data_IF_184061438045
#
_entry.id   IF_184061438045
#
_cell.length_a   1.000
_cell.length_b   1.000
_cell.length_c   1.000
_cell.angle_alpha   90.00
_cell.angle_beta   90.00
_cell.angle_gamma   90.00
#
_symmetry.space_group_name_H-M   'P 1'
#
loop_
_entity.id
_entity.type
_entity.pdbx_description
1 polymer ?
#
# COMPACT_ATOMS: atom_id res chain seq x y z
N UNK A 1 -23.07 14.81 -7.33
CA UNK A 1 -22.42 15.20 -8.35
C UNK A 1 -21.09 15.64 -8.44
N UNK A 2 -20.91 17.07 -7.81
CA UNK A 2 -19.86 17.83 -7.98
C UNK A 2 -18.64 17.23 -7.58
N UNK A 3 -18.42 16.43 -6.36
CA UNK A 3 -17.18 15.54 -5.38
C UNK A 3 -16.89 14.10 -6.69
N UNK A 4 -17.71 14.09 -7.44
CA UNK A 4 -17.82 12.71 -8.89
C UNK A 4 -16.78 13.56 -9.92
N UNK A 5 -16.99 14.66 -10.04
CA UNK A 5 -16.19 14.96 -11.54
C UNK A 5 -14.95 16.01 -10.43
N UNK A 6 -14.77 16.13 -9.56
CA UNK A 6 -14.03 16.65 -8.99
C UNK A 6 -12.75 15.37 -8.26
N UNK A 7 -13.49 14.78 -8.57
CA UNK A 7 -12.08 13.40 -7.71
C UNK A 7 -12.15 12.57 -9.21
N UNK A 8 -12.95 12.21 -10.41
CA UNK A 8 -12.35 11.97 -11.36
C UNK A 8 -11.43 12.82 -12.52
N UNK A 9 -11.57 13.85 -12.11
CA UNK A 9 -10.21 14.81 -12.59
C UNK A 9 -9.15 14.91 -11.99
N UNK A 10 -9.06 15.09 -10.55
CA UNK A 10 -8.14 14.34 -10.65
C UNK A 10 -7.18 13.16 -10.51
N UNK A 11 -7.76 12.38 -10.67
CA UNK A 11 -7.54 10.90 -10.80
C UNK A 11 -6.98 11.12 -12.28
N UNK A 12 -7.61 11.06 -13.30
CA UNK A 12 -6.77 11.40 -14.74
C UNK A 12 -6.10 12.59 -14.63
N UNK A 13 -5.74 13.30 -14.18
CA UNK A 13 -4.28 14.21 -13.77
C UNK A 13 -3.07 12.86 -13.30
N UNK A 14 -3.31 12.24 -12.54
CA UNK A 14 -2.70 11.72 -11.73
C UNK A 14 -1.99 10.47 -13.17
N UNK A 15 -2.95 10.02 -13.62
CA UNK A 15 -2.46 9.22 -14.83
C UNK A 15 -2.03 9.73 -15.70
N UNK A 16 -1.75 11.17 -16.07
CA UNK A 16 -1.84 11.72 -17.74
C UNK A 16 -0.31 12.53 -17.00
N UNK A 17 0.74 12.16 -18.37
CA UNK A 17 2.16 12.83 -18.25
C UNK A 17 2.02 13.88 -18.04
N UNK A 18 0.95 14.94 -18.80
CA UNK A 18 1.15 16.21 -18.65
C UNK A 18 -0.41 17.22 -18.35
N UNK A 19 -0.85 17.06 -17.26
CA UNK A 19 -2.23 17.84 -16.56
C UNK A 19 -2.35 18.99 -17.14
N UNK A 20 -3.55 19.30 -17.41
CA UNK A 20 -3.91 20.82 -17.82
C UNK A 20 -4.23 21.54 -16.56
N UNK A 21 -3.76 22.91 -16.68
CA UNK A 21 -4.44 23.85 -15.51
C UNK A 21 -5.32 24.08 -15.59
N UNK A 22 -6.67 24.08 -16.43
CA UNK A 22 -7.78 23.78 -16.43
C UNK A 22 -8.40 23.04 -15.78
N UNK A 23 -7.87 21.49 -15.80
CA UNK A 23 -8.08 20.52 -14.81
C UNK A 23 -8.48 21.04 -13.25
N UNK A 24 -7.40 21.60 -12.99
CA UNK A 24 -7.48 22.07 -11.82
C UNK A 24 -8.42 23.25 -11.50
N UNK A 25 -8.73 24.18 -12.00
CA UNK A 25 -10.09 25.10 -11.72
C UNK A 25 -11.46 24.73 -11.79
N UNK A 26 -11.30 23.07 -12.09
CA UNK A 26 -12.81 23.14 -12.99
C UNK A 26 -12.70 21.90 -11.27
N UNK A 27 -11.92 20.90 -10.65
CA UNK A 27 -11.74 20.12 -9.72
C UNK A 27 -11.97 21.40 -8.44
N UNK A 28 -11.35 22.18 -8.47
CA UNK A 28 -11.59 23.10 -7.03
C UNK A 28 -13.08 23.69 -7.18
N UNK A 29 -13.21 24.20 -8.37
CA UNK A 29 -15.05 24.77 -8.35
C UNK A 29 -16.16 23.49 -7.98
N UNK A 30 -15.61 22.34 -8.38
CA UNK A 30 -17.06 21.65 -7.52
C UNK A 30 -16.50 21.38 -6.47
N UNK A 31 -15.42 21.33 -6.18
CA UNK A 31 -15.24 21.05 -4.30
C UNK A 31 -15.84 22.13 -3.49
N UNK A 32 -15.40 23.24 -3.76
CA UNK A 32 -15.95 24.46 -3.34
C UNK A 32 -17.94 24.66 -3.17
N UNK A 33 -18.10 24.29 -4.06
CA UNK A 33 -19.59 23.79 -4.72
C UNK A 33 -20.70 22.80 -3.78
N UNK A 34 -19.46 21.91 -3.77
CA UNK A 34 -19.96 20.72 -2.75
C UNK A 34 -19.25 20.82 -1.58
N UNK A 35 -18.35 21.47 -0.80
CA UNK A 35 -18.63 22.27 0.60
C UNK A 35 -19.29 23.15 0.87
N UNK A 36 -19.82 24.04 0.27
CA UNK A 36 -20.89 25.23 0.44
C UNK A 36 -22.08 24.39 0.70
N UNK A 37 -22.46 23.51 -0.28
CA UNK A 37 -23.42 22.67 0.02
C UNK A 37 -23.47 22.24 1.27
N UNK A 38 -22.61 21.22 1.80
CA UNK A 38 -22.59 20.20 2.73
C UNK A 38 -23.08 21.29 4.16
N UNK A 39 -22.39 22.11 4.26
CA UNK A 39 -22.17 23.40 5.33
C UNK A 39 -23.23 24.24 5.42
N UNK A 40 -24.23 24.21 4.06
CA UNK A 40 -25.74 24.68 4.10
C UNK A 40 -26.64 23.54 5.08
N UNK A 41 -26.39 22.44 4.74
CA UNK A 41 -27.22 21.15 5.50
C UNK A 41 -26.99 20.85 7.02
N UNK A 42 -25.78 20.99 7.00
CA UNK A 42 -25.21 20.43 8.26
C UNK A 42 -26.19 20.86 9.77
N UNK A 43 -26.39 22.16 9.80
CA UNK A 43 -27.31 23.00 10.56
C UNK A 43 -28.70 22.33 10.84
N UNK A 44 -29.36 22.05 9.35
CA UNK A 44 -30.63 21.07 9.46
C UNK A 44 -30.78 20.03 10.22
N UNK A 45 -31.46 19.80 11.42
CA UNK A 45 -31.38 18.18 11.79
C UNK A 45 -32.45 17.46 11.15
N UNK A 46 -33.13 17.54 10.24
CA UNK A 46 -33.52 17.14 9.32
C UNK A 46 -32.56 16.32 7.86
N UNK A 47 -31.68 17.17 7.73
CA UNK A 47 -30.69 16.64 6.87
C UNK A 47 -29.24 16.48 7.09
N UNK A 48 -28.69 16.77 8.36
CA UNK A 48 -27.64 16.25 8.92
C UNK A 48 -26.99 14.96 8.56
N UNK A 49 -27.83 13.85 9.34
CA UNK A 49 -27.71 12.43 9.35
C UNK A 49 -28.50 11.68 8.40
N UNK A 50 -27.81 12.22 6.92
CA UNK A 50 -28.22 11.43 5.97
C UNK A 50 -26.79 10.72 4.93
N UNK A 51 -27.14 9.43 3.95
CA UNK A 51 -26.51 8.76 3.54
C UNK A 51 -25.87 9.20 2.89
N UNK A 52 -26.75 10.90 2.27
CA UNK A 52 -25.62 11.95 0.85
C UNK A 52 -24.75 12.88 1.64
N UNK A 53 -25.41 12.94 2.86
CA UNK A 53 -24.28 13.94 3.73
C UNK A 53 -22.64 13.06 3.86
N UNK A 54 -22.85 11.86 4.52
CA UNK A 54 -21.98 10.79 4.39
C UNK A 54 -21.19 10.46 3.11
N UNK A 55 -21.73 10.21 2.14
CA UNK A 55 -21.01 10.28 0.62
C UNK A 55 -20.59 11.45 -0.01
N UNK A 56 -21.23 12.82 0.41
CA UNK A 56 -20.37 14.01 0.41
C UNK A 56 -19.53 13.74 1.13
N UNK A 57 -19.49 13.80 2.44
CA UNK A 57 -17.83 14.07 2.97
C UNK A 57 -16.89 12.88 3.05
N UNK A 58 -17.34 12.02 2.47
CA UNK A 58 -16.35 10.81 1.62
C UNK A 58 -15.90 10.83 0.13
N UNK A 59 -16.55 11.91 -0.17
CA UNK A 59 -15.92 12.67 -1.67
C UNK A 59 -14.76 13.15 -1.10
N UNK A 60 -15.22 14.38 -0.50
CA UNK A 60 -14.59 15.42 0.10
C UNK A 60 -12.58 14.73 0.91
N UNK A 61 -13.14 13.63 1.71
CA UNK A 61 -12.06 12.82 2.27
C UNK A 61 -10.79 12.29 1.01
N UNK A 62 -11.44 11.62 0.04
CA UNK A 62 -10.87 11.04 -1.04
C UNK A 62 -10.44 12.07 -2.13
N UNK A 63 -10.93 13.60 -2.15
CA UNK A 63 -10.03 14.57 -2.68
C UNK A 63 -9.14 15.18 -1.98
N UNK A 64 -8.92 15.28 -0.80
CA UNK A 64 -7.54 15.39 0.06
C UNK A 64 -7.05 14.60 -0.15
N UNK A 65 -7.52 13.04 0.33
CA UNK A 65 -6.10 12.13 -0.03
C UNK A 65 -5.51 12.20 -1.79
N UNK A 66 -6.27 12.40 -2.27
CA UNK A 66 -5.63 12.35 -3.80
C UNK A 66 -4.82 13.93 -3.89
N UNK A 67 -5.06 14.53 -3.38
CA UNK A 67 -4.52 16.08 -3.45
C UNK A 67 -3.42 15.59 -2.46
N UNK A 68 -3.07 15.15 -1.40
CA UNK A 68 -2.40 14.89 -0.38
C UNK A 68 -2.38 15.54 0.61
N UNK A 69 -3.33 16.11 0.71
CA UNK A 69 -3.80 17.24 1.55
C UNK A 69 -4.39 16.67 3.15
N UNK A 70 -3.33 15.89 3.48
CA UNK A 70 -3.59 14.90 4.95
C UNK A 70 -4.18 15.32 5.94
N UNK A 71 -3.96 17.01 6.14
CA UNK A 71 -4.34 17.59 7.08
C UNK A 71 -5.53 17.55 7.10
N UNK A 72 -6.54 17.93 5.56
CA UNK A 72 -7.63 18.31 5.62
C UNK A 72 -8.43 16.96 5.72
N UNK A 73 -7.72 16.09 4.90
CA UNK A 73 -8.51 14.75 5.18
C UNK A 73 -8.68 14.26 6.58
N UNK A 74 -7.97 14.74 7.85
CA UNK A 74 -7.91 14.57 9.34
C UNK A 74 -9.36 15.04 9.33
N UNK A 75 -9.54 16.43 9.51
CA UNK A 75 -10.35 17.64 9.52
C UNK A 75 -11.62 16.54 8.95
N UNK A 76 -12.31 16.33 7.74
CA UNK A 76 -13.06 15.54 7.46
C UNK A 76 -13.47 14.08 7.40
N UNK A 77 -12.40 13.24 8.20
CA UNK A 77 -12.61 12.40 8.94
C UNK A 77 -13.34 12.79 10.38
N UNK A 78 -12.91 13.30 11.17
CA UNK A 78 -13.82 13.83 12.47
C UNK A 78 -15.46 14.45 11.87
N UNK A 79 -15.05 14.81 11.04
CA UNK A 79 -16.86 15.40 10.58
C UNK A 79 -17.78 13.73 10.10
N UNK A 80 -16.84 13.05 9.45
CA UNK A 80 -17.56 11.95 8.94
C UNK A 80 -17.75 11.24 10.22
N UNK A 81 -17.20 11.30 10.96
CA UNK A 81 -16.97 9.84 12.33
C UNK A 81 -18.44 10.52 12.69
N UNK A 82 -18.33 12.20 12.85
CA UNK A 82 -19.69 12.92 13.86
C UNK A 82 -20.92 12.51 13.24
N UNK A 83 -20.71 12.84 11.91
CA UNK A 83 -22.43 12.47 11.38
C UNK A 83 -23.00 10.77 11.61
N UNK A 84 -21.41 10.00 11.25
CA UNK A 84 -21.80 8.41 10.96
C UNK A 84 -22.27 8.51 12.95
N UNK A 85 -21.85 8.58 13.73
CA UNK A 85 -22.14 8.56 15.05
C UNK A 85 -23.98 9.04 15.26
N UNK A 86 -23.79 10.45 14.80
CA UNK A 86 -25.78 10.56 14.27
C UNK A 86 -26.54 9.67 13.72
N UNK A 87 -25.97 9.14 12.78
CA UNK A 87 -26.56 7.89 12.01
C UNK A 87 -26.64 6.77 12.54
N UNK A 88 -26.08 6.50 14.09
CA UNK A 88 -26.30 5.07 14.66
C UNK A 88 -24.78 4.53 14.60
N UNK A 89 -23.75 4.57 14.17
CA UNK A 89 -22.20 4.84 14.28
C UNK A 89 -22.18 3.55 12.55
N UNK A 90 -21.06 2.76 12.93
CA UNK A 90 -21.03 1.95 11.37
C UNK A 90 -21.88 1.03 10.90
N UNK A 91 -23.00 0.30 11.52
CA UNK A 91 -23.61 -0.91 11.59
C UNK A 91 -24.97 0.40 11.33
N UNK A 92 -25.03 1.52 10.60
CA UNK A 92 -25.83 2.26 10.37
C UNK A 92 -25.83 1.95 8.48
N UNK A 93 -24.46 2.42 8.34
CA UNK A 93 -24.16 2.21 6.89
C UNK A 93 -23.95 1.01 6.12
N UNK A 94 -23.99 -0.59 7.04
CA UNK A 94 -23.68 -1.62 6.84
C UNK A 94 -24.51 -2.30 5.61
N UNK A 95 -25.66 -1.72 5.55
CA UNK A 95 -26.92 -2.67 4.20
C UNK A 95 -26.39 -1.28 3.15
N UNK A 96 -25.69 0.02 3.12
CA UNK A 96 -25.43 1.20 2.20
C UNK A 96 -24.35 0.64 1.20
N UNK A 97 -23.89 -0.30 1.08
CA UNK A 97 -22.48 -1.14 0.62
C UNK A 97 -21.63 0.16 -0.09
N UNK A 98 -22.16 1.07 -1.03
CA UNK A 98 -21.71 1.97 -2.04
C UNK A 98 -21.02 3.12 -0.86
N UNK A 99 -21.37 3.00 0.33
CA UNK A 99 -20.97 4.23 1.09
C UNK A 99 -19.82 3.11 1.81
N UNK A 100 -20.06 1.88 2.50
CA UNK A 100 -19.55 1.46 3.15
C UNK A 100 -17.85 0.84 2.97
N UNK A 101 -18.19 0.60 1.35
CA UNK A 101 -16.94 0.09 0.55
C UNK A 101 -15.69 1.56 0.52
N UNK A 102 -16.88 2.50 -0.12
CA UNK A 102 -15.92 3.68 -0.09
C UNK A 102 -15.15 4.15 0.74
N UNK A 103 -15.89 4.16 2.27
CA UNK A 103 -15.05 4.16 3.29
C UNK A 103 -13.87 3.59 3.63
N UNK A 104 -13.98 2.53 3.33
CA UNK A 104 -13.04 1.31 3.65
C UNK A 104 -11.78 1.32 2.69
N UNK A 105 -12.17 1.83 1.20
CA UNK A 105 -10.88 1.88 0.40
C UNK A 105 -10.63 3.40 0.52
N UNK A 106 -10.96 4.81 0.99
CA UNK A 106 -10.67 6.12 1.11
C UNK A 106 -9.51 5.53 2.25
N UNK A 107 -10.17 5.09 3.40
CA UNK A 107 -9.68 5.10 4.48
C UNK A 107 -7.83 4.44 4.65
N UNK A 108 -8.38 3.10 3.99
CA UNK A 108 -6.96 2.15 3.67
C UNK A 108 -6.15 2.96 2.92
N UNK A 109 -6.54 3.55 1.63
CA UNK A 109 -5.76 4.14 1.02
C UNK A 109 -4.20 5.46 1.73
N UNK A 110 -5.16 5.94 2.54
CA UNK A 110 -4.87 7.14 3.64
C UNK A 110 -3.98 6.23 4.69
N UNK A 111 -4.11 5.41 4.94
CA UNK A 111 -3.44 4.82 5.97
C UNK A 111 -2.14 4.27 5.79
N UNK A 112 -2.50 3.63 4.54
CA UNK A 112 -0.97 3.52 3.92
C UNK A 112 -0.34 3.95 3.62
N UNK A 113 -1.04 5.42 2.54
CA UNK A 113 0.02 6.89 3.02
C UNK A 113 1.08 7.34 4.13
N UNK A 114 0.16 7.13 5.15
CA UNK A 114 0.76 7.29 6.41
C UNK A 114 1.39 6.52 7.39
N UNK A 115 1.80 5.32 6.71
CA UNK A 115 1.50 3.76 7.60
C UNK A 115 0.92 4.16 9.04
N UNK A 116 -0.39 4.19 8.97
CA UNK A 116 -1.33 3.91 10.32
C UNK A 116 -2.10 3.15 10.18
N UNK A 117 -2.66 2.58 11.29
CA UNK A 117 -3.65 1.74 11.73
C UNK A 117 -5.10 2.25 11.48
N UNK A 118 -5.92 1.59 10.58
CA UNK A 118 -7.41 1.86 10.11
C UNK A 118 -8.59 2.26 11.35
N UNK A 119 -8.81 3.08 11.51
CA UNK A 119 -9.89 3.19 12.58
C UNK A 119 -11.39 2.51 12.28
N UNK A 120 -11.50 2.12 11.00
CA UNK A 120 -12.86 1.74 10.72
C UNK A 120 -12.61 0.09 10.33
N UNK A 121 -13.42 -0.94 11.45
CA UNK A 121 -13.61 -2.11 10.51
C UNK A 121 -13.49 -2.53 9.23
N UNK A 122 -12.63 -3.78 8.89
CA UNK A 122 -13.08 -3.62 7.35
C UNK A 122 -14.29 -4.39 6.90
N UNK A 123 -15.07 -3.82 5.79
CA UNK A 123 -16.32 -5.06 5.59
C UNK A 123 -15.91 -6.26 4.87
N UNK A 124 -14.94 -6.83 5.25
CA UNK A 124 -14.52 -7.84 4.11
C UNK A 124 -16.00 -8.86 4.11
N UNK A 125 -16.92 -8.96 5.14
CA UNK A 125 -17.67 -10.11 4.47
C UNK A 125 -18.68 -9.50 3.33
N UNK A 126 -18.37 -8.15 2.65
CA UNK A 126 -18.88 -7.26 1.80
C UNK A 126 -18.42 -7.78 0.55
N UNK A 127 -17.15 -8.32 0.17
CA UNK A 127 -16.08 -8.32 -0.96
C UNK A 127 -16.19 -9.96 -0.87
N UNK A 128 -15.39 -10.52 -2.15
CA UNK A 128 -15.63 -12.27 -2.37
C UNK A 128 -14.05 -12.60 -2.69
N UNK A 129 -13.65 -13.69 -1.86
CA UNK A 129 -12.58 -14.16 -1.84
C UNK A 129 -12.15 -14.58 -3.80
N UNK A 130 -11.24 -14.40 -4.60
CA UNK A 130 -10.99 -14.40 -6.05
C UNK A 130 -10.05 -16.10 -6.02
N UNK A 131 -9.86 -16.50 -4.64
CA UNK A 131 -8.73 -17.26 -4.60
C UNK A 131 -9.14 -18.70 -4.80
N UNK A 132 -8.95 -19.73 -5.83
CA UNK A 132 -9.15 -21.56 -5.62
C UNK A 132 -8.56 -22.07 -5.19
N UNK A 133 -8.64 -23.45 -4.83
CA UNK A 133 -7.87 -24.03 -4.07
C UNK A 133 -6.61 -24.50 -5.08
N UNK A 134 -6.45 -24.03 -6.72
CA UNK A 134 -5.23 -23.93 -7.04
C UNK A 134 -4.34 -23.08 -6.45
N UNK A 135 -4.82 -21.64 -7.12
CA UNK A 135 -4.08 -20.89 -6.17
C UNK A 135 -3.35 -20.87 -4.56
N UNK A 136 -4.30 -21.67 -3.82
CA UNK A 136 -4.19 -21.82 -2.41
C UNK A 136 -2.68 -23.18 -2.41
N UNK A 137 -2.62 -23.71 -3.56
CA UNK A 137 -1.80 -24.79 -3.34
C UNK A 137 -0.17 -24.49 -3.95
N UNK A 138 -0.78 -23.58 -5.15
CA UNK A 138 0.63 -22.76 -5.70
C UNK A 138 1.04 -21.85 -4.48
N UNK A 139 0.17 -20.87 -3.68
CA UNK A 139 0.84 -20.02 -2.78
C UNK A 139 0.99 -21.04 -1.62
N UNK A 140 0.73 -22.10 -1.60
CA UNK A 140 2.29 -22.78 -0.30
C UNK A 140 2.52 -23.54 -0.34
N UNK A 141 3.24 -24.09 -2.15
CA UNK A 141 4.82 -24.25 -2.35
C UNK A 141 5.59 -22.65 -2.15
N UNK A 142 5.02 -22.15 -3.23
CA UNK A 142 5.81 -21.05 -2.81
C UNK A 142 6.25 -20.35 -1.98
N UNK A 143 5.44 -20.26 -0.72
CA UNK A 143 5.81 -19.69 0.59
C UNK A 143 6.68 -20.86 1.28
N UNK A 144 6.81 -21.81 1.20
CA UNK A 144 7.48 -22.76 1.51
C UNK A 144 9.44 -22.43 0.82
N UNK A 145 8.96 -22.49 -0.36
CA UNK A 145 10.42 -22.09 -0.71
C UNK A 145 10.69 -20.67 -0.53
N UNK A 146 9.83 -19.69 -0.75
CA UNK A 146 10.59 -18.18 -0.22
C UNK A 146 11.29 -18.15 1.11
N UNK A 147 10.10 -18.87 2.14
CA UNK A 147 11.03 -19.01 3.58
C UNK A 147 12.27 -19.71 3.42
N UNK A 148 12.44 -20.61 2.70
CA UNK A 148 13.85 -21.15 3.08
C UNK A 148 14.73 -20.45 2.49
N UNK A 149 14.44 -19.87 1.51
CA UNK A 149 15.66 -18.95 0.72
C UNK A 149 15.71 -17.48 1.79
N UNK A 150 14.70 -16.50 2.13
CA UNK A 150 14.50 -15.66 3.06
C UNK A 150 15.58 -16.37 4.28
N UNK A 151 15.23 -17.50 4.93
CA UNK A 151 16.06 -18.19 6.22
C UNK A 151 15.40 -17.25 7.25
N UNK A 152 14.35 -16.40 7.66
CA UNK A 152 14.16 -15.94 8.57
C UNK A 152 13.43 -16.36 9.65
N UNK A 153 12.75 -17.72 9.51
CA UNK A 153 11.57 -18.13 10.24
C UNK A 153 11.23 -18.10 11.26
N UNK A 154 12.80 -18.47 11.97
CA UNK A 154 12.72 -17.83 13.72
C UNK A 154 12.39 -16.42 14.04
N UNK A 155 12.81 -15.58 13.89
CA UNK A 155 12.67 -14.13 13.79
C UNK A 155 11.07 -13.60 13.77
N UNK A 156 10.23 -14.51 13.00
CA UNK A 156 9.16 -14.15 12.44
C UNK A 156 7.99 -14.51 13.76
N UNK A 157 6.60 -13.56 14.27
CA UNK A 157 6.07 -13.91 14.65
C UNK A 157 4.90 -14.89 13.60
N UNK A 158 3.84 -15.55 14.68
CA UNK A 158 3.22 -16.52 13.34
C UNK A 158 1.82 -15.13 12.46
N UNK A 159 1.82 -14.19 12.99
CA UNK A 159 1.35 -13.28 12.19
C UNK A 159 1.85 -12.79 10.98
N UNK A 160 3.46 -12.33 11.08
CA UNK A 160 3.92 -12.50 9.87
C UNK A 160 4.30 -13.59 8.88
N UNK A 161 4.19 -14.68 9.25
CA UNK A 161 4.01 -15.58 8.95
C UNK A 161 2.76 -16.10 7.93
N UNK A 162 1.70 -15.23 8.27
CA UNK A 162 0.60 -15.78 7.56
C UNK A 162 0.36 -14.53 6.80
N UNK A 163 1.33 -13.44 7.03
CA UNK A 163 1.30 -12.32 5.87
C UNK A 163 2.14 -12.74 4.50
N UNK A 164 3.20 -13.38 4.93
CA UNK A 164 4.06 -13.82 4.15
C UNK A 164 3.69 -15.13 3.08
N UNK A 165 2.48 -16.16 3.71
CA UNK A 165 1.66 -16.84 3.51
C UNK A 165 0.82 -15.80 2.62
N UNK A 166 -0.09 -15.07 2.38
CA UNK A 166 -1.06 -14.31 1.59
C UNK A 166 -0.31 -13.58 0.28
N UNK A 167 0.89 -13.30 0.69
CA UNK A 167 1.72 -12.49 0.07
C UNK A 167 2.12 -13.94 -0.85
N UNK A 168 2.49 -14.81 -0.99
CA UNK A 168 3.07 -16.40 -1.67
C UNK A 168 1.46 -16.36 -2.17
N UNK A 169 0.18 -16.63 -1.64
CA UNK A 169 -0.93 -16.95 -2.55
C UNK A 169 -1.40 -15.36 -3.75
N UNK A 170 -1.15 -14.32 -3.20
CA UNK A 170 -1.36 -13.02 -3.92
C UNK A 170 -0.18 -13.44 -5.10
N UNK A 171 1.10 -13.50 -4.70
CA UNK A 171 2.08 -14.02 -6.31
C UNK A 171 1.60 -14.62 -6.91
N UNK A 172 1.49 -15.93 -6.32
CA UNK A 172 0.80 -17.22 -7.44
C UNK A 172 -0.37 -17.13 -8.10
N UNK A 173 -0.94 -16.57 -7.24
CA UNK A 173 -2.18 -16.01 -8.12
C UNK A 173 -1.94 -14.93 -9.46
N UNK A 174 -1.38 -13.79 -9.13
CA UNK A 174 -0.79 -13.14 -9.90
C UNK A 174 -0.24 -13.57 -11.03
N UNK A 175 0.67 -14.21 -10.87
CA UNK A 175 1.70 -15.00 -11.94
C UNK A 175 1.21 -16.65 -12.75
N UNK A 176 -0.29 -17.29 -12.10
CA UNK A 176 -0.51 -17.60 -12.79
C UNK A 176 -1.80 -17.39 -13.34
N UNK A 177 -2.33 -16.03 -13.54
CA UNK A 177 -2.98 -15.41 -14.34
C UNK A 177 -2.55 -15.35 -15.15
N UNK A 178 -2.65 -16.26 -16.67
CA UNK A 178 -2.51 -15.96 -17.79
C UNK A 178 -3.55 -14.78 -18.11
N UNK A 179 -3.50 -13.95 -19.64
CA UNK A 179 -3.99 -12.89 -19.74
C UNK A 179 -5.46 -13.18 -19.84
N UNK A 180 -6.47 -13.50 -19.11
CA UNK A 180 -7.51 -14.45 -19.70
C UNK A 180 -9.06 -14.57 -18.71
N UNK A 181 -8.16 -14.38 -17.13
CA UNK A 181 -9.08 -14.82 -16.15
C UNK A 181 -9.13 -13.99 -14.63
N UNK A 182 -8.48 -13.06 -14.36
CA UNK A 182 -8.02 -12.54 -13.49
C UNK A 182 -7.49 -11.23 -14.33
N UNK A 183 -8.35 -10.95 -15.13
CA UNK A 183 -7.81 -9.57 -15.76
C UNK A 183 -7.96 -8.64 -14.20
N UNK A 184 -6.92 -7.36 -14.81
CA UNK A 184 -6.54 -6.49 -13.95
C UNK A 184 -7.77 -5.38 -13.94
N UNK A 185 -8.72 -5.92 -14.21
CA UNK A 185 -9.89 -5.03 -14.80
C UNK A 185 -10.77 -5.18 -13.82
N UNK A 186 -10.82 -6.59 -12.91
CA UNK A 186 -11.64 -6.92 -11.99
C UNK A 186 -11.65 -6.06 -11.11
N UNK A 187 -12.83 -5.33 -10.53
CA UNK A 187 -13.46 -3.77 -9.69
C UNK A 187 -13.39 -4.95 -8.18
N UNK A 188 -13.78 -6.07 -8.18
CA UNK A 188 -13.36 -6.72 -6.85
C UNK A 188 -12.10 -7.63 -6.51
N UNK A 189 -11.26 -7.63 -7.36
CA UNK A 189 -9.87 -8.35 -7.02
C UNK A 189 -8.69 -7.40 -6.12
N UNK A 190 -9.08 -6.18 -6.17
CA UNK A 190 -8.59 -5.27 -5.30
C UNK A 190 -9.11 -5.50 -3.70
N UNK A 191 -10.20 -5.35 -3.36
CA UNK A 191 -11.27 -6.53 -2.90
C UNK A 191 -10.65 -7.07 -1.39
N UNK A 192 -10.62 -8.53 -1.77
CA UNK A 192 -9.62 -9.94 -1.20
C UNK A 192 -8.21 -10.02 -1.66
N UNK A 193 -7.62 -9.27 -2.98
CA UNK A 193 -6.49 -9.69 -3.65
C UNK A 193 -5.35 -8.71 -2.58
N UNK A 194 -5.03 -7.86 -1.63
CA UNK A 194 -4.09 -7.05 -1.49
C UNK A 194 -4.85 -6.26 0.08
N UNK A 195 -6.15 -6.05 0.45
CA UNK A 195 -5.98 -5.39 1.44
C UNK A 195 -6.54 -5.97 2.51
N UNK A 196 -7.63 -7.47 3.00
CA UNK A 196 -6.99 -8.08 3.83
C UNK A 196 -5.34 -8.16 4.56
N UNK A 197 -4.29 -8.85 3.51
CA UNK A 197 -2.92 -8.58 3.72
C UNK A 197 -2.37 -7.22 4.19
N UNK A 198 -3.04 -6.01 3.41
CA UNK A 198 -2.23 -4.30 4.01
C UNK A 198 -3.25 -4.18 5.34
N UNK A 199 -4.59 -4.70 5.73
CA UNK A 199 -4.63 -4.67 6.99
C UNK A 199 -3.88 -4.93 7.94
N UNK A 200 -3.26 -6.64 7.42
CA UNK A 200 -2.44 -7.23 8.48
C UNK A 200 -1.24 -6.46 8.98
N UNK A 201 -0.65 -5.73 7.72
CA UNK A 201 0.24 -5.36 7.83
C UNK A 201 0.02 -3.88 8.61
N UNK A 202 -0.63 -3.13 8.18
CA UNK A 202 -1.00 -1.25 8.98
C UNK A 202 -1.31 -1.95 10.22
N UNK A 203 -2.05 -3.03 11.05
CA UNK A 203 -1.97 -3.46 12.38
C UNK A 203 -1.00 -3.77 12.88
N UNK A 204 -0.35 -4.72 12.77
CA UNK A 204 1.20 -5.17 13.20
C UNK A 204 2.43 -4.27 13.46
N UNK A 205 1.85 -2.69 13.53
CA UNK A 205 2.81 -1.81 13.63
C UNK A 205 3.64 -2.18 14.81
N UNK A 206 4.88 -2.84 14.90
CA UNK A 206 5.70 -3.04 16.17
C UNK A 206 6.23 -1.30 16.31
N UNK A 207 6.52 -0.82 17.61
CA UNK A 207 7.32 -0.06 17.91
C UNK A 207 8.62 -0.54 18.02
N UNK A 208 9.62 -0.04 17.20
CA UNK A 208 10.75 -0.62 17.58
C UNK A 208 11.63 0.49 18.91
N UNK A 209 11.27 -0.46 20.23
CA UNK A 209 12.39 -0.36 21.30
C UNK A 209 13.80 -0.19 21.09
N UNK A 210 14.38 0.20 21.47
CA UNK A 210 16.00 0.10 21.11
C UNK A 210 16.77 -1.36 20.74
N UNK A 211 17.19 -2.06 20.11
CA UNK A 211 17.81 -3.31 20.46
C UNK A 211 17.86 -4.37 20.01
N UNK A 212 16.17 -4.70 19.82
CA UNK A 212 15.91 -6.12 19.82
C UNK A 212 15.82 -6.29 18.23
N UNK A 213 16.75 -7.05 18.23
CA UNK A 213 17.01 -7.64 16.64
C UNK A 213 15.64 -8.70 16.18
N UNK A 214 14.82 -8.99 16.90
CA UNK A 214 13.75 -9.79 16.65
C UNK A 214 12.50 -8.96 16.08
N UNK A 215 12.24 -7.75 16.75
CA UNK A 215 11.63 -6.94 16.60
C UNK A 215 11.99 -6.41 14.82
N UNK A 216 13.11 -5.89 15.32
CA UNK A 216 13.71 -4.92 13.90
C UNK A 216 13.69 -6.19 13.13
N UNK A 217 13.99 -7.05 12.69
CA UNK A 217 13.63 -8.06 11.97
C UNK A 217 12.15 -7.89 10.58
N UNK A 218 11.14 -8.40 12.01
CA UNK A 218 9.87 -7.89 11.73
C UNK A 218 9.55 -6.57 11.20
N UNK A 219 10.04 -5.24 11.56
CA UNK A 219 9.77 -4.40 10.81
C UNK A 219 10.01 -4.06 9.53
N UNK A 220 11.66 -4.67 9.42
CA UNK A 220 12.13 -4.76 7.99
C UNK A 220 11.25 -5.47 7.16
N UNK A 221 10.80 -6.78 7.54
CA UNK A 221 9.94 -7.44 6.75
C UNK A 221 8.45 -6.99 6.83
N UNK A 222 7.84 -5.95 7.68
CA UNK A 222 6.24 -5.51 7.39
C UNK A 222 6.58 -4.29 6.00
N UNK A 223 8.03 -3.29 6.18
CA UNK A 223 8.11 -2.63 5.31
C UNK A 223 8.21 -3.06 3.82
N UNK A 224 8.97 -3.98 4.05
CA UNK A 224 9.19 -5.07 2.70
C UNK A 224 8.04 -5.18 1.93
N UNK A 225 7.07 -6.04 2.83
CA UNK A 225 5.82 -6.15 2.33
C UNK A 225 4.92 -5.15 2.14
N UNK A 226 4.78 -3.95 2.65
CA UNK A 226 4.28 -2.71 2.08
C UNK A 226 4.66 -2.09 0.89
N UNK A 227 6.17 -1.98 1.04
CA UNK A 227 6.66 -1.63 -0.79
C UNK A 227 6.07 -2.91 -1.60
N UNK A 228 6.23 -3.98 -1.19
CA UNK A 228 5.64 -4.93 -2.40
C UNK A 228 3.92 -4.55 -2.93
N UNK A 229 3.53 -3.80 -1.73
CA UNK A 229 2.16 -3.84 -2.01
C UNK A 229 1.95 -2.63 -3.10
N UNK A 230 2.32 -1.96 -2.40
CA UNK A 230 2.35 -0.50 -2.86
C UNK A 230 2.15 -0.64 -4.36
N UNK A 231 3.35 -1.15 -5.29
CA UNK A 231 3.86 -1.48 -6.29
C UNK A 231 2.69 -2.44 -7.10
N UNK A 232 1.92 -3.41 -6.58
CA UNK A 232 1.13 -4.25 -6.63
C UNK A 232 -0.41 -3.38 -6.70
N UNK A 233 -0.86 -2.54 -5.76
CA UNK A 233 -1.84 -1.00 -5.76
C UNK A 233 -1.40 -0.54 -7.29
N UNK A 234 -0.35 0.32 -7.05
CA UNK A 234 0.05 1.03 -8.73
C UNK A 234 -0.24 0.27 -10.11
N UNK A 235 -0.19 -1.02 -9.74
CA UNK A 235 0.24 -1.88 -11.40
C UNK A 235 -1.69 -2.07 -11.78
N UNK A 236 -2.69 -2.03 -10.70
CA UNK A 236 -3.87 -2.00 -10.43
C UNK A 236 -4.52 -0.73 -10.60
N UNK A 237 -3.44 0.20 -11.03
CA UNK A 237 -4.51 1.67 -11.20
C UNK A 237 -4.68 2.64 -10.26
N UNK A 238 -4.64 1.72 -8.48
CA UNK A 238 -4.73 2.63 -7.57
C UNK A 238 -3.55 4.10 -7.72
N UNK A 239 -4.07 4.99 -7.59
CA UNK A 239 -3.43 6.36 -7.49
C UNK A 239 -4.52 7.17 -6.51
N UNK A 240 -3.56 8.21 -5.43
CA UNK A 240 -2.16 8.28 -5.35
C UNK A 240 -2.09 6.94 -4.57
N UNK A 241 -0.42 6.29 -4.67
CA UNK A 241 0.33 5.42 -3.70
C UNK A 241 1.44 6.10 -3.14
N UNK A 242 1.50 6.34 -1.89
CA UNK A 242 2.83 7.20 -1.12
C UNK A 242 3.06 6.31 -0.18
N UNK A 243 4.80 5.66 -0.37
CA UNK A 243 5.28 5.30 0.47
C UNK A 243 6.75 5.97 1.09
N UNK A 244 6.94 7.46 1.26
CA UNK A 244 7.70 8.37 1.78
C UNK A 244 7.90 8.24 3.46
N UNK A 245 6.81 8.01 4.18
CA UNK A 245 6.68 7.24 5.21
C UNK A 245 7.31 6.04 5.99
N UNK A 246 6.94 4.98 4.82
CA UNK A 246 7.66 3.70 4.96
C UNK A 246 9.21 3.95 4.99
N UNK A 247 9.69 4.96 3.58
CA UNK A 247 11.17 4.84 3.56
C UNK A 247 11.58 5.63 4.43
N UNK A 248 11.34 6.64 5.30
CA UNK A 248 11.65 7.20 6.08
C UNK A 248 11.94 6.50 7.40
N UNK A 249 10.67 5.41 7.84
CA UNK A 249 10.58 4.20 8.94
C UNK A 249 12.23 3.31 8.55
N UNK A 250 12.08 2.92 7.48
CA UNK A 250 13.12 2.00 6.81
C UNK A 250 14.58 2.59 6.93
N UNK A 251 14.99 4.22 6.51
CA UNK A 251 16.05 4.89 6.72
C UNK A 251 16.36 4.43 8.94
N UNK A 252 15.86 5.26 9.67
CA UNK A 252 15.71 4.99 11.07
C UNK A 252 15.94 3.44 11.48
N UNK A 253 15.23 2.91 10.85
CA UNK A 253 15.26 1.29 11.65
C UNK A 253 16.77 0.43 11.41
N UNK A 254 17.76 0.88 9.86
CA UNK A 254 18.99 0.67 9.49
C UNK A 254 19.87 0.91 9.97
N UNK A 255 19.64 2.58 10.41
CA UNK A 255 20.72 3.54 11.33
C UNK A 255 20.99 3.34 12.72
N UNK A 256 19.66 2.92 13.47
CA UNK A 256 19.49 2.57 15.22
C UNK A 256 20.36 1.24 15.09
N UNK A 257 19.40 0.03 13.60
CA UNK A 257 19.74 -1.43 14.17
C UNK A 257 21.05 -2.21 13.58
N UNK A 258 22.11 -1.54 13.75
CA UNK A 258 23.44 -2.33 13.08
C UNK A 258 23.39 -3.87 13.09
N UNK A 259 22.88 -4.51 13.48
CA UNK A 259 22.45 -6.21 13.75
C UNK A 259 21.51 -6.14 12.68
N UNK A 260 20.63 -5.53 11.63
CA UNK A 260 20.20 -6.14 10.45
C UNK A 260 20.87 -6.09 9.53
N UNK A 261 22.39 -5.64 9.72
CA UNK A 261 23.43 -5.90 8.66
C UNK A 261 24.19 -7.29 8.98
N UNK A 262 23.21 -8.40 9.54
CA UNK A 262 23.98 -9.37 9.90
C UNK A 262 23.78 -10.32 8.66
N UNK A 263 24.78 -11.05 8.33
CA UNK A 263 24.39 -12.29 7.25
C UNK A 263 23.33 -13.36 6.75
N UNK A 264 23.01 -13.39 8.15
CA UNK A 264 22.03 -14.54 7.75
C UNK A 264 20.40 -13.71 7.88
N UNK A 265 20.78 -12.62 7.35
CA UNK A 265 19.36 -11.47 6.76
C UNK A 265 20.02 -11.17 5.22
N UNK A 266 20.96 -11.52 5.10
CA UNK A 266 21.25 -10.65 3.62
C UNK A 266 20.03 -11.11 2.59
N UNK A 267 19.32 -11.99 2.49
CA UNK A 267 18.07 -12.76 1.15
C UNK A 267 17.01 -11.55 1.63
N UNK A 268 16.94 -11.54 2.50
CA UNK A 268 15.32 -10.60 3.62
C UNK A 268 15.90 -9.27 3.36
N UNK A 269 17.01 -9.02 3.63
CA UNK A 269 17.37 -7.19 3.80
C UNK A 269 17.53 -7.14 2.01
N UNK A 270 18.12 -7.79 1.33
CA UNK A 270 18.22 -6.91 -0.19
C UNK A 270 16.82 -7.72 -0.89
N UNK A 271 15.84 -7.93 -0.55
CA UNK A 271 14.18 -8.28 -0.64
C UNK A 271 13.99 -6.77 -0.34
N UNK A 272 13.98 -6.56 0.91
CA UNK A 272 13.71 -5.51 1.13
C UNK A 272 14.14 -4.01 0.44
N UNK A 273 14.90 -3.90 0.42
CA UNK A 273 15.91 -3.11 -0.23
C UNK A 273 15.24 -3.15 -1.61
N UNK A 274 14.92 -3.95 -2.74
CA UNK A 274 14.81 -4.07 -4.07
C UNK A 274 13.08 -3.38 -3.94
N UNK A 275 12.05 -4.07 -2.94
CA UNK A 275 10.81 -3.46 -2.91
C UNK A 275 10.87 -1.81 -2.40
N UNK A 276 11.47 -1.50 -1.73
CA UNK A 276 11.68 -0.09 -1.06
C UNK A 276 12.45 0.61 -2.67
N UNK A 277 13.26 0.11 -3.48
CA UNK A 277 13.94 0.87 -4.65
C UNK A 277 13.14 1.19 -5.50
N UNK A 278 11.79 0.27 -5.51
CA UNK A 278 10.99 -0.17 -7.09
C UNK A 278 9.80 1.16 -6.40
N UNK A 279 9.86 0.75 -5.09
CA UNK A 279 8.14 1.49 -4.80
C UNK A 279 8.76 3.12 -4.31
N UNK A 280 9.84 3.80 -4.32
CA UNK A 280 10.09 5.28 -3.89
C UNK A 280 9.52 6.27 -4.69
N UNK A 281 8.94 7.04 -3.85
CA UNK A 281 8.30 7.68 -4.31
C UNK A 281 9.34 9.30 -4.65
N UNK A 282 10.56 9.07 -4.11
CA UNK A 282 11.61 10.00 -4.51
C UNK A 282 12.65 9.89 -4.82
N UNK A 283 13.53 10.78 -6.03
CA UNK A 283 14.98 10.07 -6.19
C UNK A 283 15.95 9.83 -4.91
N UNK A 284 15.49 10.43 -3.96
CA UNK A 284 16.79 10.63 -2.92
C UNK A 284 16.40 8.83 -2.13
N UNK A 285 15.03 8.55 -2.26
CA UNK A 285 14.84 7.44 -1.22
C UNK A 285 15.25 6.26 -1.80
N UNK A 286 14.75 6.26 -3.64
CA UNK A 286 15.63 5.19 -4.06
C UNK A 286 17.10 5.06 -4.27
N UNK A 287 17.71 6.31 -4.23
CA UNK A 287 19.04 6.75 -4.05
C UNK A 287 19.54 5.86 -3.07
N UNK A 288 18.96 5.93 -1.55
CA UNK A 288 19.39 5.29 -0.55
C UNK A 288 19.52 3.73 -0.55
N UNK A 289 18.40 3.29 -0.59
CA UNK A 289 17.71 2.07 -0.89
C UNK A 289 18.50 1.20 -2.30
N UNK A 290 19.25 1.80 -3.59
CA UNK A 290 20.46 1.13 -3.95
C UNK A 290 21.74 1.09 -3.30
N UNK A 291 21.99 1.95 -2.78
CA UNK A 291 23.17 2.56 -2.13
C UNK A 291 22.93 1.30 -0.73
N UNK A 292 22.29 1.03 -0.02
CA UNK A 292 21.65 -0.21 0.98
C UNK A 292 22.06 -1.39 0.38
N UNK A 293 21.61 -1.60 -0.85
CA UNK A 293 21.48 -2.47 -1.57
C UNK A 293 22.85 -3.07 -2.11
N UNK A 294 23.69 -2.17 -2.38
CA UNK A 294 25.65 -2.17 -2.76
C UNK A 294 25.98 -2.26 -1.28
N UNK A 295 25.58 -1.53 -0.14
CA UNK A 295 26.47 -2.62 1.05
C UNK A 295 26.04 -3.41 1.77
N UNK A 296 25.22 -4.40 1.13
CA UNK A 296 24.74 -5.75 1.27
C UNK A 296 25.46 -6.72 0.65
N UNK A 297 26.75 -6.14 -0.36
CA UNK A 297 26.98 -6.81 -1.68
C UNK A 297 28.37 -7.54 -0.91
N UNK A 298 28.19 -7.02 0.70
CA UNK A 298 29.73 -8.27 1.30
C UNK A 298 29.50 -9.52 1.44
N UNK A 299 28.09 -9.85 1.81
CA UNK A 299 27.32 -10.36 1.90
C UNK A 299 26.86 -11.61 0.97
N UNK A 300 26.76 -11.01 -0.23
CA UNK A 300 26.48 -11.81 -1.46
C UNK A 300 27.44 -11.72 -2.84
N UNK A 301 28.53 -11.62 -2.59
CA UNK A 301 29.64 -11.11 -3.58
C UNK A 301 29.09 -11.41 -5.51
N UNK A 302 29.18 -10.40 -6.28
CA UNK A 302 29.17 -10.12 -7.14
C UNK A 302 27.97 -9.38 -8.40
N UNK A 303 27.76 -9.66 -9.25
CA UNK A 303 26.77 -8.60 -10.32
C UNK A 303 25.55 -8.59 -10.46
N UNK A 304 24.51 -7.68 -10.25
CA UNK A 304 23.30 -7.50 -10.48
C UNK A 304 22.57 -8.46 -10.26
N UNK A 305 22.70 -9.49 -10.91
CA UNK A 305 22.58 -10.92 -11.12
C UNK A 305 21.74 -11.80 -10.20
N UNK A 306 23.10 -11.42 -9.18
CA UNK A 306 23.20 -12.43 -7.97
C UNK A 306 21.52 -11.77 -6.75
N UNK A 307 21.73 -10.70 -6.49
CA UNK A 307 21.13 -9.90 -5.67
C UNK A 307 19.25 -9.98 -6.31
N UNK A 308 19.14 -9.92 -7.78
CA UNK A 308 17.84 -10.11 -8.01
C UNK A 308 17.61 -11.46 -8.65
N UNK A 309 18.08 -12.54 -8.50
CA UNK A 309 18.46 -14.13 -8.45
C UNK A 309 17.26 -14.61 -7.15
N UNK A 310 18.23 -14.07 -6.41
CA UNK A 310 17.17 -14.35 -5.25
C UNK A 310 15.99 -14.08 -4.82
N UNK A 311 15.77 -12.69 -5.16
CA UNK A 311 14.50 -11.68 -5.14
C UNK A 311 13.39 -12.78 -6.17
N UNK A 312 14.07 -12.80 -7.69
CA UNK A 312 12.93 -13.84 -8.03
C UNK A 312 12.27 -14.54 -7.70
N UNK A 313 13.03 -15.55 -6.64
CA UNK A 313 12.73 -16.80 -6.06
C UNK A 313 11.63 -16.38 -4.55
N UNK A 314 11.73 -15.27 -4.08
CA UNK A 314 10.67 -14.95 -3.36
C UNK A 314 9.54 -14.34 -3.99
N UNK A 315 8.62 -13.41 -3.17
CA UNK A 315 7.73 -12.31 -3.88
C UNK A 315 8.33 -11.15 -5.02
N UNK A 316 7.97 -12.27 -6.00
CA UNK A 316 8.60 -11.73 -7.34
C UNK A 316 7.44 -11.56 -7.98
N UNK A 317 7.11 -10.60 -9.06
CA UNK A 317 5.91 -10.07 -9.99
C UNK A 317 6.61 -9.65 -11.43
N UNK A 318 7.46 -10.72 -12.76
CA UNK A 318 7.74 -9.59 -13.81
C UNK A 318 6.55 -8.83 -14.02
N UNK A 319 5.50 -8.54 -14.17
CA UNK A 319 4.66 -7.86 -14.60
C UNK A 319 4.74 -6.71 -14.24
N UNK A 320 5.17 -6.56 -12.55
CA UNK A 320 5.23 -5.51 -11.92
C UNK A 320 6.79 -4.71 -11.70
N UNK A 321 7.60 -5.93 -11.42
CA UNK A 321 8.91 -5.32 -11.05
C UNK A 321 10.28 -5.32 -11.84
N UNK A 322 9.46 -6.25 -13.07
CA UNK A 322 10.68 -5.87 -13.81
C UNK A 322 11.51 -4.79 -14.74
N UNK A 323 10.24 -3.88 -14.87
CA UNK A 323 11.10 -2.85 -16.10
C UNK A 323 11.81 -1.91 -14.54
N UNK A 324 10.91 -1.82 -13.62
CA UNK A 324 11.80 -0.85 -12.80
C UNK A 324 12.70 -1.90 -11.98
N UNK A 325 13.02 -2.85 -12.32
CA UNK A 325 14.68 -3.23 -11.91
C UNK A 325 15.59 -3.18 -13.10
N UNK A 326 15.37 -3.44 -14.25
CA UNK A 326 16.39 -2.73 -15.30
C UNK A 326 16.93 -1.12 -14.77
N UNK A 327 16.07 -0.21 -14.54
CA UNK A 327 16.02 0.90 -14.27
C UNK A 327 17.46 0.83 -12.97
N UNK A 328 16.92 -0.02 -12.03
CA UNK A 328 17.49 -0.34 -11.12
C UNK A 328 18.86 -0.70 -11.21
N UNK A 329 19.13 -2.20 -12.40
CA UNK A 329 20.47 -2.32 -12.62
C UNK A 329 21.28 -1.15 -13.22
N UNK A 330 21.00 -0.30 -14.12
CA UNK A 330 21.98 0.63 -13.88
C UNK A 330 22.20 1.97 -13.51
N UNK A 331 21.04 2.18 -12.31
CA UNK A 331 21.84 2.80 -11.17
C UNK A 331 23.28 2.03 -10.11
N UNK A 332 22.48 0.54 -9.87
CA UNK A 332 23.78 0.18 -9.19
C UNK A 332 24.65 -0.14 -9.99
N UNK A 333 24.94 -0.85 -11.03
CA UNK A 333 25.97 -0.63 -11.65
C UNK A 333 27.04 0.58 -12.25
N UNK A 334 26.20 2.09 -12.11
CA UNK A 334 27.22 3.18 -12.33
C UNK A 334 27.62 3.34 -10.49
N UNK A 335 26.97 2.98 -9.26
CA UNK A 335 27.27 3.39 -7.97
C UNK A 335 28.05 2.38 -7.33
N UNK A 336 28.30 0.99 -8.20
CA UNK A 336 29.41 0.12 -7.39
C UNK A 336 30.61 0.06 -8.52
N UNK A 337 30.90 1.24 -9.21
CA UNK A 337 31.79 1.53 -9.92
C UNK A 337 33.17 2.70 -9.24
N UNK A 338 32.04 3.27 -8.12
CA UNK A 338 33.13 4.59 -7.68
C UNK A 338 33.38 4.48 -5.98
#
# INVERSE_FOLDING_TARGET
MHLVIANAALHLKALRPSPSREDNLVALAHVEAAMMSVNQRIPDSRQNATDEILGAILGLMCHALNSLRFDHYARHVEGFQTILDLCGGLRSIESATNIRLSLFWIEFNTCAAQDAIPRFLPPFHLIKNPYSAIHESLGRDHFEKAMQVGGISSFLTAEMLDVFSELSLLTMALRAETPQRIRWDDDNFPGFGFYPTLHKLLTMQVNPAEDDLKHGVQEMCRLGALFFLAEVRRKFGIAPVITGVQSEKLHRLFEYNGRLWDEELAHMRIWTFVMAACAADTPVDRLWAVKSLIGSESSIPGAWDKPIGVVANMWWIDEVFLAKSEGLQAEFMALSST
#
